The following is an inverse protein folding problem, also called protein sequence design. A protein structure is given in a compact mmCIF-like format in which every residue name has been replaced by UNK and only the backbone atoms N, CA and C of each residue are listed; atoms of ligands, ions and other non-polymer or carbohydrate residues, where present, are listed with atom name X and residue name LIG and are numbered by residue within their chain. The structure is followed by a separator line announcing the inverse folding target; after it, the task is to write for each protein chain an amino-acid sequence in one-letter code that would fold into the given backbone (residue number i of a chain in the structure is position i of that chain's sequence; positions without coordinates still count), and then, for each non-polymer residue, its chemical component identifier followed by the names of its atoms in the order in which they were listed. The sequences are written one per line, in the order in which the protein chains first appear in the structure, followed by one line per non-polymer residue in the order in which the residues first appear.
data_IF_151330950962
#
_entry.id   IF_151330950962
#
_cell.length_a   1.000
_cell.length_b   1.000
_cell.length_c   1.000
_cell.angle_alpha   90.00
_cell.angle_beta   90.00
_cell.angle_gamma   90.00
#
_symmetry.space_group_name_H-M   'P 1'
#
loop_
_entity.id
_entity.type
_entity.pdbx_description
1 polymer ?
#
# COMPACT_ATOMS: atom_id res chain seq x y z
N UNK A 1 -3.61 9.75 -6.48
CA UNK A 1 -2.87 8.78 -5.44
C UNK A 1 -1.99 7.42 -6.26
N UNK A 2 -2.13 7.37 -7.55
CA UNK A 2 -1.00 6.79 -8.45
C UNK A 2 0.62 7.17 -8.66
N UNK A 3 0.44 8.56 -8.53
CA UNK A 3 1.23 9.19 -9.11
C UNK A 3 2.12 9.77 -7.66
N UNK A 4 1.71 9.59 -6.38
CA UNK A 4 2.01 10.05 -5.33
C UNK A 4 2.74 7.88 -4.66
N UNK A 5 2.45 6.71 -4.92
CA UNK A 5 2.83 5.74 -5.10
C UNK A 5 3.86 5.84 -5.92
N UNK A 6 3.46 5.81 -7.09
CA UNK A 6 4.77 5.73 -8.06
C UNK A 6 6.18 6.11 -7.91
N UNK A 7 6.20 7.47 -6.94
CA UNK A 7 7.08 8.52 -6.65
C UNK A 7 7.59 7.59 -5.04
N UNK A 8 6.90 6.42 -5.00
CA UNK A 8 7.27 5.85 -3.44
C UNK A 8 7.54 4.14 -3.90
N UNK A 9 7.84 4.04 -4.78
CA UNK A 9 8.26 2.80 -5.62
C UNK A 9 9.66 1.99 -5.14
N UNK A 10 9.48 1.12 -4.54
CA UNK A 10 10.72 0.18 -3.70
C UNK A 10 11.12 1.00 -2.39
N UNK A 11 9.83 2.06 -1.72
CA UNK A 11 9.90 1.95 -0.57
C UNK A 11 8.77 2.10 0.38
N UNK A 12 8.80 2.35 1.84
CA UNK A 12 8.17 1.97 2.92
C UNK A 12 7.56 2.63 2.86
N UNK A 13 6.12 2.75 2.99
CA UNK A 13 5.16 3.47 3.40
C UNK A 13 4.04 3.40 4.02
N UNK A 14 3.15 4.36 4.77
CA UNK A 14 2.18 4.13 5.40
C UNK A 14 0.64 4.43 4.41
N UNK A 15 0.26 2.90 4.15
CA UNK A 15 -0.95 2.95 4.27
C UNK A 15 -2.45 3.36 4.30
N UNK A 16 -3.21 3.92 4.09
CA UNK A 16 -4.48 4.25 4.53
C UNK A 16 -5.66 3.56 4.17
N UNK A 17 -6.12 2.76 4.53
CA UNK A 17 -7.51 2.21 3.81
C UNK A 17 -8.46 2.98 3.97
N UNK A 18 -9.49 3.38 3.35
CA UNK A 18 -11.08 3.89 3.20
C UNK A 18 -11.93 3.61 4.26
N UNK A 19 -12.12 1.87 4.14
CA UNK A 19 -12.82 0.84 5.02
C UNK A 19 -11.50 -0.09 5.84
N UNK A 20 -12.13 -0.83 6.93
CA UNK A 20 -11.18 -1.68 7.26
C UNK A 20 -10.62 -2.80 6.27
N UNK A 21 -9.37 -2.84 6.31
CA UNK A 21 -9.27 -4.15 5.45
C UNK A 21 -8.57 -5.42 6.41
N UNK A 22 -7.96 -6.68 5.98
CA UNK A 22 -7.75 -7.62 6.63
C UNK A 22 -6.81 -7.14 7.85
N UNK A 23 -5.53 -6.09 7.11
CA UNK A 23 -4.46 -5.89 8.31
C UNK A 23 -4.57 -4.70 8.89
N UNK A 24 -6.21 -4.42 9.29
CA UNK A 24 -6.30 -2.98 9.61
C UNK A 24 -7.23 -2.02 8.72
N UNK A 25 -6.40 -0.65 9.48
CA UNK A 25 -7.26 0.30 8.34
C UNK A 25 -5.66 1.15 8.07
N UNK A 26 -4.65 1.26 9.11
CA UNK A 26 -3.55 2.34 8.80
C UNK A 26 -2.50 1.33 8.95
N UNK A 27 -1.64 0.83 7.62
CA UNK A 27 -0.40 -0.10 8.13
C UNK A 27 0.67 0.31 6.90
N UNK A 28 1.55 -0.45 7.39
CA UNK A 28 2.57 -0.26 6.61
C UNK A 28 2.66 -1.02 5.23
N UNK A 29 2.95 -0.72 4.44
CA UNK A 29 2.85 -1.14 2.95
C UNK A 29 4.48 -0.72 1.97
N UNK A 30 4.61 -1.45 1.34
CA UNK A 30 5.94 -1.39 0.32
C UNK A 30 5.40 -1.89 -0.81
N UNK A 31 4.95 -0.96 -1.83
CA UNK A 31 4.80 -1.02 -3.08
C UNK A 31 5.90 -1.67 -4.23
N UNK A 32 5.57 -2.68 -4.98
CA UNK A 32 6.24 -3.53 -5.71
C UNK A 32 5.93 -3.04 -6.90
N UNK A 33 4.57 -3.15 -7.34
CA UNK A 33 3.74 -2.90 -8.72
C UNK A 33 2.68 -2.26 -8.93
N UNK A 34 2.83 -1.27 -9.98
CA UNK A 34 1.96 -0.10 -10.03
C UNK A 34 0.67 -0.20 -11.71
N UNK A 35 -0.39 -0.70 -10.98
CA UNK A 35 -1.15 -0.73 -12.52
C UNK A 35 -2.18 0.53 -12.09
N UNK A 36 -2.72 0.17 -14.10
CA UNK A 36 -3.83 1.53 -14.09
C UNK A 36 -4.64 1.91 -12.76
N UNK A 37 -5.20 1.02 -12.21
CA UNK A 37 -5.89 0.69 -11.37
C UNK A 37 -5.80 0.52 -9.99
N UNK A 38 -4.94 0.03 -9.81
CA UNK A 38 -4.36 -0.85 -8.43
C UNK A 38 -2.86 -1.11 -8.37
N UNK A 39 -2.42 -0.99 -7.04
CA UNK A 39 -0.69 -1.32 -6.85
C UNK A 39 -1.06 -2.55 -5.79
N UNK A 40 -0.11 -3.12 -6.23
CA UNK A 40 0.31 -4.47 -5.46
C UNK A 40 2.04 -4.10 -4.91
N UNK A 41 1.88 -4.82 -3.67
CA UNK A 41 2.83 -4.95 -2.43
C UNK A 41 2.93 -5.69 -1.75
N UNK A 42 3.89 -5.38 -0.64
CA UNK A 42 3.69 -6.36 0.10
C UNK A 42 3.68 -5.74 1.84
N UNK A 43 3.09 -6.31 2.78
CA UNK A 43 2.89 -5.90 4.41
C UNK A 43 3.33 -6.96 4.97
N UNK A 44 3.72 -6.57 6.21
CA UNK A 44 4.37 -7.17 7.22
C UNK A 44 3.83 -7.52 8.46
N UNK A 45 3.30 -8.57 8.28
CA UNK A 45 1.94 -9.24 9.34
C UNK A 45 2.51 -10.64 10.08
N UNK A 46 3.01 -10.24 11.61
CA UNK A 46 3.24 -11.22 12.13
C UNK A 46 4.42 -12.24 12.04
N UNK A 47 5.59 -11.00 11.26
CA UNK A 47 6.85 -11.76 11.15
C UNK A 47 6.92 -12.19 9.59
N UNK A 48 6.02 -12.88 9.07
CA UNK A 48 6.00 -12.54 7.09
C UNK A 48 5.36 -11.89 6.50
N UNK A 49 6.40 -11.89 5.66
CA UNK A 49 5.84 -10.78 4.19
C UNK A 49 4.42 -11.59 3.74
N UNK A 50 3.24 -10.27 3.33
CA UNK A 50 1.92 -11.17 2.22
C UNK A 50 2.16 -10.09 1.67
N UNK A 51 2.12 -10.94 0.04
CA UNK A 51 1.62 -9.70 -0.81
C UNK A 51 -0.12 -9.89 -1.34
N UNK A 52 -0.55 -8.61 -1.32
CA UNK A 52 -1.52 -7.73 -0.95
C UNK A 52 -1.91 -7.05 -2.34
N UNK A 53 -2.81 -6.59 -2.66
CA UNK A 53 -3.62 -5.88 -3.82
C UNK A 53 -4.47 -4.57 -3.66
N UNK A 54 -4.07 -3.55 -3.69
CA UNK A 54 -5.32 -2.87 -3.52
C UNK A 54 -5.31 -1.82 -4.28
N UNK A 55 -6.58 -2.21 -4.75
CA UNK A 55 -7.94 -0.77 -6.06
C UNK A 55 -7.60 0.51 -5.44
N UNK A 56 -6.70 1.57 -6.28
CA UNK A 56 -6.85 3.17 -5.59
C UNK A 56 -7.68 3.67 -5.47
N UNK A 57 -9.19 2.86 -5.58
CA UNK A 57 -10.45 3.39 -4.56
C UNK A 57 -10.87 3.17 -3.28
N UNK A 58 -10.08 2.34 -2.71
CA UNK A 58 -9.91 1.32 -1.39
C UNK A 58 -8.83 2.04 -0.77
N UNK A 59 -7.78 2.60 -1.54
CA UNK A 59 -6.52 3.80 -0.46
C UNK A 59 -7.62 5.08 -0.49
N UNK A 60 -7.58 5.06 0.80
CA UNK A 60 -7.77 6.80 1.57
C UNK A 60 -6.77 7.59 1.37
N UNK A 61 -5.39 7.01 1.31
CA UNK A 61 -4.24 8.09 1.73
C UNK A 61 -2.87 7.12 1.34
N UNK A 62 -1.84 7.73 0.94
CA UNK A 62 -0.36 6.80 1.02
C UNK A 62 0.73 8.04 1.14
N UNK A 63 1.57 7.63 2.45
CA UNK A 63 2.50 8.71 2.56
C UNK A 63 4.29 7.51 2.96
N UNK A 64 4.94 7.62 1.95
CA UNK A 64 6.35 6.71 1.87
C UNK A 64 7.34 7.75 2.93
N UNK A 65 8.03 7.46 3.79
CA UNK A 65 9.21 7.65 4.14
C UNK A 65 10.34 7.41 3.19
N UNK A 66 10.84 8.55 2.45
CA UNK A 66 11.64 8.50 1.99
C UNK A 66 13.34 8.21 2.23
#
# INVERSE_FOLDING_TARGET
MRQRICACLGSWGLLGLRRQGQFGRDFWFFPTEIRRNSVTGYVWVGGRRQRVRYGYSQIRNFVCFG
#
